data_IF_999996151927
#
_entry.id   IF_999996151927
#
_cell.length_a   1.000
_cell.length_b   1.000
_cell.length_c   1.000
_cell.angle_alpha   90.00
_cell.angle_beta   90.00
_cell.angle_gamma   90.00
#
_symmetry.space_group_name_H-M   'P 1'
#
loop_
_entity.id
_entity.type
_entity.pdbx_description
1 polymer ?
#
# COMPACT_ATOMS: atom_id res chain seq x y z
N UNK A 1 -4.85 15.72 24.69
CA UNK A 1 -3.67 16.44 23.87
C UNK A 1 -4.01 15.38 22.27
N UNK A 2 -4.00 16.44 21.27
CA UNK A 2 -3.55 15.97 20.24
C UNK A 2 -2.38 15.57 20.13
N UNK A 3 -2.04 14.17 19.58
CA UNK A 3 -1.38 13.05 19.30
C UNK A 3 -0.73 13.88 18.46
N UNK A 4 0.76 14.72 18.04
CA UNK A 4 1.17 14.88 17.03
C UNK A 4 1.55 13.91 15.67
N UNK A 5 0.77 14.27 15.07
CA UNK A 5 0.79 12.73 13.89
C UNK A 5 2.40 13.52 12.77
N UNK A 6 3.06 12.10 13.38
CA UNK A 6 4.06 12.41 12.10
C UNK A 6 3.99 13.32 10.93
N UNK A 7 4.83 14.17 10.33
CA UNK A 7 4.46 14.44 8.71
C UNK A 7 4.39 13.63 7.89
N UNK A 8 3.19 14.09 6.89
CA UNK A 8 3.15 12.96 5.97
C UNK A 8 4.39 12.62 4.91
N UNK A 9 5.53 12.75 5.33
CA UNK A 9 6.67 12.76 4.22
C UNK A 9 7.39 11.63 5.41
N UNK A 10 7.08 11.58 6.74
CA UNK A 10 8.36 10.79 7.59
C UNK A 10 7.26 9.27 7.22
N UNK A 11 5.97 9.46 6.99
CA UNK A 11 4.91 8.04 6.51
C UNK A 11 5.03 7.74 5.37
N UNK A 12 4.73 8.31 4.41
CA UNK A 12 5.40 7.89 3.23
C UNK A 12 6.69 7.68 2.78
N UNK A 13 7.24 6.51 2.56
CA UNK A 13 8.38 6.19 1.67
C UNK A 13 9.23 7.32 1.45
N UNK A 14 10.11 7.63 1.52
CA UNK A 14 10.90 9.20 0.82
C UNK A 14 11.25 8.84 -0.93
N UNK A 15 11.23 7.71 -1.12
CA UNK A 15 11.43 6.93 -2.72
C UNK A 15 9.74 6.94 -3.20
N UNK A 16 9.00 7.06 -2.90
CA UNK A 16 7.60 7.34 -3.21
C UNK A 16 8.08 8.89 -3.73
N UNK A 17 8.05 9.73 -2.79
CA UNK A 17 8.13 11.05 -2.85
C UNK A 17 8.81 11.45 -4.29
N UNK A 18 10.21 10.90 -3.75
CA UNK A 18 11.10 11.37 -5.16
C UNK A 18 10.66 10.90 -6.20
N UNK A 19 10.13 9.16 -6.32
CA UNK A 19 9.62 9.04 -7.63
C UNK A 19 8.46 9.53 -8.25
N UNK A 20 7.58 10.59 -7.30
CA UNK A 20 6.44 11.42 -7.63
C UNK A 20 6.74 12.68 -8.33
N UNK A 21 8.03 13.38 -7.79
CA UNK A 21 8.91 14.42 -7.99
C UNK A 21 9.15 14.28 -9.74
N UNK A 22 9.65 13.12 -9.63
CA UNK A 22 10.88 12.85 -11.27
C UNK A 22 9.42 12.45 -12.18
N UNK A 23 8.66 12.19 -11.63
CA UNK A 23 7.17 12.31 -12.45
C UNK A 23 6.49 13.22 -12.89
N UNK A 24 6.45 14.02 -12.32
CA UNK A 24 5.91 15.90 -12.53
C UNK A 24 7.24 16.30 -13.20
N UNK A 25 8.21 16.16 -12.78
CA UNK A 25 9.55 16.95 -13.71
C UNK A 25 9.73 18.11 -12.86
N UNK A 26 10.18 18.16 -11.33
CA UNK A 26 9.97 18.93 -10.92
C UNK A 26 11.15 18.82 -9.90
N UNK A 27 12.24 17.49 -10.06
CA UNK A 27 13.22 17.32 -9.84
C UNK A 27 13.78 16.13 -11.25
N UNK A 28 15.49 16.41 -11.11
CA UNK A 28 16.13 15.63 -12.27
C UNK A 28 17.13 15.07 -11.53
N UNK A 29 17.84 15.65 -10.69
CA UNK A 29 19.02 15.07 -9.54
C UNK A 29 18.69 15.11 -7.78
N UNK A 30 19.00 14.68 -7.22
CA UNK A 30 18.87 14.22 -5.68
C UNK A 30 19.22 15.46 -5.17
N UNK A 31 19.68 17.07 -5.88
CA UNK A 31 20.22 17.83 -5.18
C UNK A 31 19.03 18.96 -5.43
N UNK A 32 18.19 18.22 -6.42
CA UNK A 32 16.72 19.11 -6.83
C UNK A 32 16.00 18.83 -5.68
N UNK A 33 15.66 17.41 -5.27
CA UNK A 33 15.18 16.91 -4.07
C UNK A 33 15.62 17.60 -2.87
N UNK A 34 16.34 17.88 -2.50
CA UNK A 34 17.00 18.27 -1.20
C UNK A 34 16.76 19.97 -1.12
N UNK A 35 17.07 20.52 -2.41
CA UNK A 35 16.74 21.91 -2.73
C UNK A 35 15.04 22.32 -2.67
N UNK A 36 14.06 21.53 -2.88
CA UNK A 36 12.52 21.74 -3.19
C UNK A 36 11.86 22.86 -2.72
N UNK A 37 12.48 22.68 -1.06
CA UNK A 37 12.30 23.71 -0.25
C UNK A 37 10.56 22.68 0.81
N UNK A 38 10.58 22.05 0.77
CA UNK A 38 10.05 21.38 1.95
C UNK A 38 10.04 21.91 3.42
N UNK A 39 8.66 22.04 3.96
CA UNK A 39 7.86 22.27 5.63
C UNK A 39 9.37 21.41 6.47
N UNK A 40 9.48 20.13 6.21
CA UNK A 40 10.41 19.56 7.03
C UNK A 40 11.61 18.69 5.98
N UNK A 41 12.29 19.21 5.68
CA UNK A 41 13.50 18.97 4.65
C UNK A 41 13.88 17.60 5.03
N UNK A 42 13.62 16.74 4.21
CA UNK A 42 14.65 15.20 4.51
C UNK A 42 16.00 15.79 4.82
N UNK A 43 16.76 14.68 5.40
CA UNK A 43 17.94 14.58 5.05
C UNK A 43 18.81 14.32 3.93
N UNK A 44 20.03 14.44 3.79
CA UNK A 44 20.76 14.16 2.53
C UNK A 44 20.59 12.64 2.72
N UNK A 45 20.82 11.49 3.41
CA UNK A 45 21.19 10.24 3.69
C UNK A 45 19.35 9.36 3.53
N UNK A 46 18.63 10.24 3.85
CA UNK A 46 17.19 10.47 3.44
C UNK A 46 16.61 9.82 2.06
N UNK A 47 17.38 11.60 1.62
CA UNK A 47 17.32 11.16 -0.04
C UNK A 47 17.96 10.38 -0.86
N UNK A 48 19.08 9.65 -0.35
CA UNK A 48 20.12 9.24 -1.15
C UNK A 48 19.59 7.40 -0.93
N UNK A 49 19.04 7.10 0.20
CA UNK A 49 17.97 5.95 0.76
C UNK A 49 17.20 5.96 -0.35
N UNK A 50 16.14 6.87 -0.79
CA UNK A 50 15.41 7.10 -1.63
C UNK A 50 15.47 6.70 -3.05
N UNK A 51 16.35 7.24 -3.91
CA UNK A 51 17.40 7.02 -4.79
C UNK A 51 18.14 5.70 -5.01
N UNK A 52 18.74 5.10 -3.88
CA UNK A 52 19.25 3.61 -4.11
C UNK A 52 18.08 2.49 -3.72
N UNK A 53 16.55 2.77 -3.23
CA UNK A 53 15.58 2.02 -3.35
C UNK A 53 14.82 2.52 -4.95
N UNK A 54 14.92 3.08 -5.41
CA UNK A 54 14.74 3.37 -6.74
C UNK A 54 15.23 2.84 -7.70
N UNK A 55 16.17 2.58 -7.54
CA UNK A 55 17.21 2.23 -8.06
C UNK A 55 17.19 0.58 -8.57
N UNK A 56 17.44 0.07 -6.65
CA UNK A 56 17.13 -1.46 -6.86
C UNK A 56 16.13 -1.72 -7.53
N UNK A 57 14.82 -1.28 -7.16
CA UNK A 57 13.55 -1.85 -8.14
C UNK A 57 13.57 -1.51 -9.27
N UNK A 58 14.62 -0.85 -10.18
CA UNK A 58 14.57 -0.45 -11.80
C UNK A 58 13.54 0.33 -12.21
N UNK A 59 13.19 1.18 -11.25
CA UNK A 59 12.39 2.32 -11.75
C UNK A 59 12.51 3.39 -12.21
N UNK A 60 14.54 3.38 -11.56
CA UNK A 60 15.10 4.84 -12.43
C UNK A 60 16.09 4.14 -13.19
N UNK A 61 16.72 5.38 -13.94
CA UNK A 61 17.81 5.37 -14.81
C UNK A 61 18.69 6.85 -14.46
N UNK A 62 19.81 6.36 -15.33
CA UNK A 62 20.59 7.55 -15.56
C UNK A 62 20.85 7.79 -17.25
N UNK A 63 20.87 9.50 -18.00
CA UNK A 63 21.07 9.96 -18.85
C UNK A 63 21.30 10.85 -18.89
N UNK A 64 22.52 11.02 -19.35
CA UNK A 64 23.48 12.56 -19.50
C UNK A 64 23.69 12.57 -18.33
N UNK A 65 23.72 12.28 -16.92
CA UNK A 65 24.24 13.13 -15.85
C UNK A 65 22.56 13.48 -14.97
N UNK A 66 21.60 13.57 -15.92
CA UNK A 66 20.22 13.52 -15.15
C UNK A 66 19.62 11.83 -14.52
N UNK A 67 18.59 11.87 -13.86
CA UNK A 67 17.86 10.56 -13.15
C UNK A 67 16.63 10.49 -14.13
N UNK A 68 15.96 9.50 -14.52
CA UNK A 68 15.02 9.52 -15.92
C UNK A 68 14.04 8.20 -15.36
N UNK A 69 13.19 8.06 -15.26
CA UNK A 69 12.31 7.15 -15.28
C UNK A 69 12.16 6.13 -16.01
N UNK A 70 12.36 4.82 -15.63
CA UNK A 70 12.30 3.04 -16.53
C UNK A 70 10.72 3.61 -16.65
N UNK A 71 10.34 2.18 -17.54
CA UNK A 71 8.79 2.07 -17.59
C UNK A 71 8.31 1.52 -16.48
N UNK A 72 9.02 0.95 -15.77
CA UNK A 72 8.64 0.36 -14.36
C UNK A 72 8.45 1.15 -13.71
N UNK A 73 9.42 2.47 -13.55
CA UNK A 73 9.13 3.58 -12.30
C UNK A 73 8.15 4.38 -13.25
N UNK A 74 7.41 4.63 -14.24
CA UNK A 74 6.55 5.60 -14.86
C UNK A 74 5.26 4.65 -14.45
N UNK A 75 5.28 3.15 -14.40
CA UNK A 75 4.03 2.45 -13.57
C UNK A 75 3.91 2.51 -12.34
N UNK A 76 4.86 2.51 -11.73
CA UNK A 76 5.31 2.72 -10.08
C UNK A 76 4.79 3.82 -9.55
N UNK A 77 4.70 5.10 -10.11
CA UNK A 77 4.55 6.53 -10.03
C UNK A 77 2.82 6.62 -9.91
N UNK A 78 2.17 5.54 -10.78
CA UNK A 78 0.80 5.76 -11.00
C UNK A 78 0.00 4.73 -9.74
N UNK A 79 1.01 3.89 -9.37
CA UNK A 79 0.25 3.41 -8.05
C UNK A 79 0.24 4.00 -6.77
N UNK A 80 -0.61 4.31 -5.82
CA UNK A 80 -1.22 4.96 -4.56
C UNK A 80 -0.36 4.48 -3.90
N UNK A 81 0.32 3.81 -3.35
CA UNK A 81 1.27 2.77 -2.38
C UNK A 81 2.43 2.63 -2.83
N UNK A 82 3.16 2.53 -1.05
CA UNK A 82 4.48 2.30 -0.80
C UNK A 82 5.51 1.78 -2.52
N UNK A 83 6.51 2.10 -2.90
CA UNK A 83 7.04 1.91 -4.02
C UNK A 83 7.57 0.31 -4.11
N UNK A 84 7.68 -0.36 -2.91
CA UNK A 84 8.07 -2.38 -2.66
C UNK A 84 6.97 -2.92 -2.52
N UNK A 85 5.77 -2.10 -2.84
CA UNK A 85 4.18 -2.54 -2.72
C UNK A 85 3.67 -2.63 -3.76
N UNK A 86 4.06 -1.62 -4.15
CA UNK A 86 3.75 -0.77 -6.36
C UNK A 86 4.54 -2.16 -7.33
N UNK A 87 5.54 -2.72 -6.71
CA UNK A 87 6.61 -3.51 -7.34
C UNK A 87 6.13 -4.97 -7.32
N UNK A 88 5.32 -5.14 -5.93
CA UNK A 88 4.96 -6.48 -6.35
C UNK A 88 3.58 -6.79 -6.89
N UNK A 89 2.81 -5.47 -7.21
CA UNK A 89 1.80 -5.65 -7.61
C UNK A 89 2.25 -5.49 -9.47
N UNK A 90 3.52 -4.81 -9.68
CA UNK A 90 3.58 -5.04 -11.21
C UNK A 90 4.16 -6.55 -11.36
N UNK A 91 5.09 -7.48 -10.46
CA UNK A 91 5.43 -8.10 -10.59
C UNK A 91 4.36 -9.34 -10.94
N UNK A 92 3.27 -9.38 -9.95
CA UNK A 92 2.42 -9.75 -10.20
C UNK A 92 1.07 -9.53 -11.52
N UNK A 93 1.36 -8.93 -11.85
CA UNK A 93 0.77 -8.59 -13.14
C UNK A 93 1.68 -9.69 -14.82
N UNK A 94 2.93 -9.02 -14.55
CA UNK A 94 3.61 -10.15 -15.16
C UNK A 94 3.87 -11.45 -15.24
N UNK A 95 3.34 -11.80 -13.78
CA UNK A 95 3.27 -13.48 -13.31
C UNK A 95 1.48 -13.91 -14.73
N UNK A 96 0.89 -13.20 -15.25
CA UNK A 96 0.01 -12.97 -15.93
C UNK A 96 -1.41 -13.67 -15.59
N UNK A 97 -1.46 -14.04 -14.32
CA UNK A 97 -2.35 -14.58 -13.62
C UNK A 97 -3.41 -13.84 -12.89
N UNK A 98 -4.92 -13.11 -13.46
CA UNK A 98 -5.51 -11.88 -13.18
C UNK A 98 -5.87 -12.56 -11.75
N UNK A 99 -6.38 -13.89 -11.23
CA UNK A 99 -6.59 -14.33 -9.82
C UNK A 99 -5.11 -13.86 -8.61
N UNK A 100 -3.97 -14.43 -9.35
CA UNK A 100 -2.93 -13.68 -8.39
C UNK A 100 -2.50 -12.25 -8.04
N UNK A 101 -3.32 -11.37 -9.40
CA UNK A 101 -2.62 -10.15 -8.96
C UNK A 101 -4.29 -9.38 -8.28
N UNK A 102 -5.56 -9.92 -8.11
CA UNK A 102 -6.87 -9.80 -7.33
C UNK A 102 -6.02 -9.86 -6.31
N UNK A 103 -5.57 -11.17 -5.13
CA UNK A 103 -5.52 -11.35 -4.38
C UNK A 103 -4.17 -10.56 -3.90
N UNK A 104 -2.76 -10.21 -4.83
CA UNK A 104 -1.71 -9.28 -4.40
C UNK A 104 -2.49 -7.85 -3.96
N UNK A 105 -3.65 -7.45 -4.70
CA UNK A 105 -4.23 -5.88 -4.37
C UNK A 105 -4.78 -6.16 -3.09
N UNK A 106 -5.41 -7.41 -2.76
CA UNK A 106 -5.76 -7.41 -1.41
C UNK A 106 -4.59 -7.00 -0.22
N UNK A 107 -3.60 -7.74 -0.38
CA UNK A 107 -2.72 -7.95 0.48
C UNK A 107 -1.55 -6.60 0.72
N UNK A 108 -1.24 -6.03 -0.36
CA UNK A 108 -1.05 -4.89 -0.27
C UNK A 108 -1.11 -3.65 -0.14
N UNK A 109 -2.74 -3.75 0.05
CA UNK A 109 -3.56 -2.33 0.64
C UNK A 109 -4.00 -2.81 2.22
N UNK A 110 -4.02 -4.08 2.61
CA UNK A 110 -3.81 -4.32 3.85
C UNK A 110 -2.61 -3.75 4.61
N UNK A 111 -1.44 -4.22 3.78
CA UNK A 111 0.28 -3.67 4.24
C UNK A 111 0.09 -2.15 4.39
N UNK A 112 -0.64 -1.65 3.40
CA UNK A 112 -0.73 0.06 3.56
C UNK A 112 -1.58 0.55 4.42
N UNK A 113 -2.15 0.43 5.25
CA UNK A 113 -3.11 0.48 5.97
C UNK A 113 -2.92 0.15 7.15
N UNK A 114 -3.57 0.51 8.26
CA UNK A 114 -3.34 0.66 9.95
C UNK A 114 -4.01 -1.37 9.75
N UNK A 115 -3.67 -1.66 10.84
CA UNK A 115 -4.55 -3.10 11.27
C UNK A 115 -5.94 -3.31 11.23
N UNK A 116 -7.12 -3.26 10.72
CA UNK A 116 -8.38 -3.38 11.28
C UNK A 116 -8.60 -4.12 12.26
N UNK A 117 -7.63 -5.27 12.37
CA UNK A 117 -8.27 -5.72 14.22
C UNK A 117 -8.24 -5.14 15.41
N UNK A 118 -9.23 -4.97 16.25
CA UNK A 118 -9.03 -4.44 17.45
C UNK A 118 -8.97 -5.36 18.89
N UNK A 119 -8.38 -5.17 19.67
CA UNK A 119 -8.18 -5.77 20.55
C UNK A 119 -8.49 -4.73 22.07
N UNK A 120 -9.76 -4.90 22.13
CA UNK A 120 -10.14 -3.85 23.19
C UNK A 120 -9.68 -4.76 24.50
N UNK A 121 -9.21 -3.32 25.40
CA UNK A 121 -8.69 -4.24 26.82
C UNK A 121 -9.36 -5.07 27.81
N UNK A 122 -10.80 -4.70 27.60
CA UNK A 122 -11.56 -5.60 28.19
C UNK A 122 -12.17 -6.60 27.56
N UNK A 123 -11.73 -6.84 26.26
CA UNK A 123 -12.09 -8.09 25.14
C UNK A 123 -11.35 -8.68 24.69
N UNK A 124 -9.80 -8.49 24.72
CA UNK A 124 -8.18 -9.13 24.31
C UNK A 124 -8.60 -10.49 24.08
N UNK A 125 -8.93 -11.63 25.04
CA UNK A 125 -8.66 -13.15 24.84
C UNK A 125 -9.88 -13.31 24.01
N UNK A 126 -11.07 -12.61 24.37
CA UNK A 126 -12.00 -13.04 22.95
C UNK A 126 -11.88 -12.76 21.82
N UNK A 127 -11.45 -11.60 21.58
CA UNK A 127 -10.82 -11.03 20.04
C UNK A 127 -9.86 -11.99 19.41
N UNK A 128 -8.92 -11.92 20.54
CA UNK A 128 -7.80 -12.75 19.88
C UNK A 128 -8.32 -14.59 19.23
N UNK A 129 -9.09 -15.03 19.89
CA UNK A 129 -10.40 -16.34 19.82
C UNK A 129 -10.78 -16.54 18.50
N UNK A 130 -11.26 -15.32 17.97
CA UNK A 130 -11.85 -14.89 16.81
C UNK A 130 -10.89 -14.83 15.90
N UNK A 131 -9.96 -13.92 15.67
CA UNK A 131 -8.89 -13.33 15.10
C UNK A 131 -8.13 -14.95 14.54
N UNK A 132 -7.56 -15.63 15.41
CA UNK A 132 -7.08 -16.53 15.17
C UNK A 132 -7.55 -17.96 14.25
N UNK A 133 -9.25 -17.62 14.10
CA UNK A 133 -9.98 -18.88 12.80
C UNK A 133 -9.34 -17.73 11.62
N UNK A 134 -8.78 -16.80 11.68
CA UNK A 134 -8.38 -16.18 10.10
C UNK A 134 -6.98 -16.61 9.76
N UNK A 135 -6.30 -17.11 11.27
CA UNK A 135 -4.87 -16.86 10.88
C UNK A 135 -3.93 -17.78 10.37
N UNK A 136 -2.95 -17.60 9.76
CA UNK A 136 -2.43 -18.85 8.83
C UNK A 136 -0.94 -18.90 9.32
N UNK A 137 -0.47 -19.84 10.21
CA UNK A 137 0.70 -20.34 10.67
C UNK A 137 2.14 -19.32 10.27
N UNK A 138 2.01 -19.98 8.69
CA UNK A 138 3.06 -19.81 8.04
C UNK A 138 3.30 -18.72 7.07
N UNK A 139 1.82 -17.50 7.37
CA UNK A 139 2.03 -16.41 6.42
C UNK A 139 0.87 -15.42 6.61
N UNK A 140 1.71 -14.28 7.06
CA UNK A 140 0.25 -12.88 7.61
C UNK A 140 -0.41 -12.54 5.85
N UNK A 141 -0.14 -12.65 5.16
CA UNK A 141 -0.59 -12.99 3.55
C UNK A 141 -2.13 -13.60 3.51
N UNK A 142 -1.37 -14.51 4.16
CA UNK A 142 -2.79 -16.03 4.03
C UNK A 142 -4.08 -15.41 4.91
N UNK A 143 -3.11 -14.87 5.91
CA UNK A 143 -4.01 -14.24 7.00
C UNK A 143 -5.17 -13.17 6.45
N UNK A 144 -4.70 -12.37 5.93
CA UNK A 144 -5.10 -10.73 5.10
C UNK A 144 -5.78 -11.69 4.29
N UNK A 145 -6.04 -12.32 3.36
CA UNK A 145 -6.81 -13.24 2.44
C UNK A 145 -8.09 -13.70 2.86
N UNK A 146 -7.80 -14.45 4.24
CA UNK A 146 -8.63 -15.01 5.07
C UNK A 146 -9.76 -14.06 5.44
N UNK A 147 -9.61 -12.77 6.54
CA UNK A 147 -10.07 -11.99 6.89
C UNK A 147 -11.18 -11.57 5.60
N UNK A 148 -10.27 -11.11 4.34
CA UNK A 148 -11.15 -10.43 3.19
C UNK A 148 -11.83 -11.17 2.57
N UNK A 149 -11.69 -12.32 2.96
CA UNK A 149 -12.71 -13.26 1.66
C UNK A 149 -14.11 -13.44 2.88
N UNK A 150 -13.90 -13.54 4.73
CA UNK A 150 -14.67 -13.44 5.19
C UNK A 150 -15.49 -12.44 5.12
N UNK A 151 -14.99 -11.51 4.90
CA UNK A 151 -15.58 -10.20 5.11
C UNK A 151 -16.52 -9.54 3.90
N UNK A 152 -16.19 -10.12 2.69
CA UNK A 152 -16.25 -9.09 1.93
C UNK A 152 -16.60 -10.47 0.30
N UNK A 153 -16.32 -11.74 0.30
CA UNK A 153 -16.40 -12.43 -0.63
C UNK A 153 -17.57 -13.54 -0.44
N UNK A 154 -17.55 -14.02 1.33
CA UNK A 154 -18.50 -15.85 1.38
C UNK A 154 -19.78 -15.27 1.18
N UNK A 155 -20.12 -13.92 1.52
CA UNK A 155 -21.73 -14.01 1.60
C UNK A 155 -22.25 -12.57 0.55
N UNK A 156 -20.97 -12.56 -0.30
CA UNK A 156 -20.82 -11.06 -1.52
C UNK A 156 -20.72 -9.95 -0.37
N UNK A 157 -20.54 -9.10 -1.31
CA UNK A 157 -20.13 -7.33 -0.98
C UNK A 157 -21.19 -7.18 0.18
N UNK A 158 -21.02 -6.84 1.02
CA UNK A 158 -21.95 -6.61 2.37
C UNK A 158 -22.18 -5.08 2.44
N UNK A 159 -23.35 -4.87 2.75
CA UNK A 159 -24.19 -3.11 3.42
C UNK A 159 -23.54 -3.14 4.06
N UNK A 160 -23.75 -1.43 4.03
CA UNK A 160 -23.05 -1.13 5.29
C UNK A 160 -23.66 -1.62 7.10
N UNK A 161 -24.65 -1.61 7.09
CA UNK A 161 -25.29 -2.36 7.91
C UNK A 161 -24.24 -3.77 8.63
N UNK A 162 -24.15 -4.38 7.54
CA UNK A 162 -24.09 -6.20 7.42
C UNK A 162 -22.34 -5.70 7.75
N UNK A 163 -21.84 -4.83 7.39
CA UNK A 163 -20.27 -4.70 7.44
C UNK A 163 -20.33 -4.31 9.03
N UNK A 164 -20.78 -3.18 9.14
CA UNK A 164 -20.88 -2.52 10.63
C UNK A 164 -21.15 -4.03 11.86
N UNK A 165 -22.14 -4.77 11.35
CA UNK A 165 -22.62 -6.09 12.55
C UNK A 165 -21.36 -7.32 12.58
N UNK A 166 -20.34 -7.30 11.36
CA UNK A 166 -19.37 -8.09 11.82
C UNK A 166 -18.27 -7.43 12.15
N UNK A 167 -18.00 -5.91 12.19
CA UNK A 167 -16.93 -5.44 12.53
C UNK A 167 -16.87 -5.56 14.36
N UNK A 168 -18.48 -5.08 14.76
CA UNK A 168 -18.64 -5.14 15.96
C UNK A 168 -18.39 -6.50 16.76
N UNK A 169 -19.05 -7.51 16.20
CA UNK A 169 -19.13 -9.33 16.42
C UNK A 169 -17.69 -9.41 16.19
N UNK A 170 -16.90 -8.97 15.45
CA UNK A 170 -15.41 -10.21 15.13
C UNK A 170 -14.49 -9.12 15.82
N UNK A 171 -14.75 -8.23 16.22
CA UNK A 171 -13.75 -6.92 16.84
C UNK A 171 -12.56 -6.42 15.63
N UNK A 172 -13.37 -6.21 14.52
CA UNK A 172 -12.80 -5.25 13.47
C UNK A 172 -12.91 -4.22 13.81
N UNK A 173 -12.38 -3.02 13.33
CA UNK A 173 -12.66 -1.34 12.76
C UNK A 173 -13.48 -1.40 11.88
N UNK A 174 -14.94 -1.16 11.63
CA UNK A 174 -15.26 -0.49 10.87
C UNK A 174 -14.87 0.23 9.38
N UNK A 175 -14.36 1.64 10.36
CA UNK A 175 -13.57 2.76 9.63
C UNK A 175 -12.11 1.61 8.55
N UNK A 176 -11.28 1.24 9.27
CA UNK A 176 -10.11 0.63 8.92
C UNK A 176 -11.13 -0.62 7.64
N UNK A 177 -11.73 -1.16 7.95
CA UNK A 177 -12.18 -2.23 6.95
C UNK A 177 -12.61 -1.36 5.50
N UNK A 178 -13.42 -0.26 5.66
CA UNK A 178 -13.66 0.78 4.28
C UNK A 178 -12.74 1.41 3.99
N UNK A 179 -11.44 1.49 4.31
CA UNK A 179 -10.11 2.03 4.08
C UNK A 179 -9.70 0.88 3.03
N UNK A 180 -9.87 -0.68 3.25
CA UNK A 180 -9.04 -1.62 2.84
C UNK A 180 -9.89 -1.33 1.46
N UNK A 181 -10.87 -1.44 1.70
CA UNK A 181 -12.07 -1.87 0.68
C UNK A 181 -11.63 -0.99 -0.62
N UNK A 182 -12.03 0.48 -0.01
CA UNK A 182 -11.92 1.56 -1.02
C UNK A 182 -10.55 1.90 -2.08
N UNK A 183 -9.67 1.26 -0.97
CA UNK A 183 -8.12 0.68 -1.57
C UNK A 183 -8.09 0.10 -2.22
N UNK A 184 -8.23 -1.09 -2.52
CA UNK A 184 -8.39 -2.31 -3.17
C UNK A 184 -9.08 -1.72 -4.64
N UNK A 185 -10.12 -1.30 -4.10
CA UNK A 185 -10.67 -0.65 -5.39
C UNK A 185 -10.21 0.53 -6.37
N UNK A 186 -9.47 1.22 -5.64
CA UNK A 186 -8.50 2.21 -6.30
C UNK A 186 -7.16 1.50 -7.07
N UNK A 187 -6.76 0.38 -6.25
CA UNK A 187 -5.89 -0.05 -6.88
C UNK A 187 -6.23 -0.87 -8.01
N UNK A 188 -7.34 -2.03 -8.36
CA UNK A 188 -8.13 -2.04 -9.30
C UNK A 188 -8.12 -0.99 -10.16
N UNK A 189 -8.94 -0.10 -9.67
CA UNK A 189 -8.72 1.01 -11.17
C UNK A 189 -7.81 1.08 -11.80
N UNK A 190 -6.23 1.39 -10.91
CA UNK A 190 -5.49 1.68 -11.61
C UNK A 190 -4.70 0.70 -12.51
N UNK A 191 -4.82 -0.54 -12.00
CA UNK A 191 -4.62 -1.52 -12.97
C UNK A 191 -5.08 -1.80 -14.42
N UNK A 192 -6.46 -1.23 -14.07
CA UNK A 192 -7.81 -1.46 -15.49
C UNK A 192 -6.88 -0.33 -16.49
N UNK A 193 -6.37 1.30 -15.65
CA UNK A 193 -5.76 2.15 -16.47
C UNK A 193 -4.04 1.56 -17.26
N UNK A 194 -3.50 0.56 -16.59
CA UNK A 194 -2.50 0.42 -16.82
C UNK A 194 -2.63 -0.38 -17.72
N UNK A 195 -3.32 -1.30 -18.22
CA UNK A 195 -3.99 -2.37 -18.33
C UNK A 195 -3.49 -3.44 -18.25
N UNK A 196 -3.36 -3.74 -17.11
CA UNK A 196 -3.08 -5.21 -16.06
C UNK A 196 -4.66 -5.98 -16.18
N UNK A 197 -4.47 -7.38 -16.34
CA UNK A 197 -5.38 -8.37 -16.58
C UNK A 197 -5.51 -8.46 -14.63
N UNK A 198 -7.03 -7.56 -14.01
CA UNK A 198 -7.51 -8.14 -12.60
C UNK A 198 -8.88 -9.37 -12.65
N UNK A 199 -8.54 -10.26 -11.65
CA UNK A 199 -9.40 -10.99 -12.16
C UNK A 199 -10.88 -10.81 -10.96
#
# INVERSE_FOLDING_TARGET
RPRFTEPEILRTSLGAVVLHMLSVGVARTAEDVTNFGFIDPPDMKAVSDGFNELTELKAIGRKRGEVTLTHTGRQLARIPIDVRLGRMVIEAAKAGSPNLLASVLVVVAFLSLQDPRERPDDKREEADRIHNRYADETSDFLTALNIWDRVFQADGDPSNNALRRICRTEYFSWLRMRQWKDLVSQLRQMCKELKFKVG
#
